data_IF_941956972869
#
_entry.id   IF_941956972869
#
_cell.length_a   1.000
_cell.length_b   1.000
_cell.length_c   1.000
_cell.angle_alpha   90.00
_cell.angle_beta   90.00
_cell.angle_gamma   90.00
#
_symmetry.space_group_name_H-M   'P 1'
#
loop_
_entity.id
_entity.type
_entity.pdbx_description
1 polymer ?
#
# COMPACT_ATOMS: atom_id res chain seq x y z
N UNK A 1 17.93 4.31 9.72
CA UNK A 1 19.13 3.86 8.69
C UNK A 1 18.55 4.84 7.65
N UNK A 2 17.67 4.93 7.06
CA UNK A 2 16.84 5.45 5.54
C UNK A 2 17.08 7.42 5.82
N UNK A 3 16.96 7.68 6.80
CA UNK A 3 17.08 9.16 6.76
C UNK A 3 18.60 9.23 6.65
N UNK A 4 19.15 8.86 7.94
CA UNK A 4 20.87 8.42 7.58
C UNK A 4 21.66 8.51 6.63
N UNK A 5 20.58 7.39 5.51
CA UNK A 5 21.33 7.32 4.16
C UNK A 5 21.23 8.67 3.58
N UNK A 6 19.89 9.00 3.21
CA UNK A 6 19.64 10.30 2.59
C UNK A 6 19.72 11.53 2.64
N UNK A 7 20.34 11.61 4.20
CA UNK A 7 20.66 13.18 4.52
C UNK A 7 19.59 14.04 4.61
N UNK A 8 18.14 13.63 4.86
CA UNK A 8 17.12 14.06 5.21
C UNK A 8 16.59 14.28 6.25
N UNK A 9 15.74 15.58 6.35
CA UNK A 9 15.38 15.67 8.06
C UNK A 9 13.99 15.89 7.84
N UNK A 10 13.17 15.07 6.72
CA UNK A 10 11.32 14.82 6.66
C UNK A 10 11.24 13.40 6.49
N UNK A 11 9.96 13.17 6.92
CA UNK A 11 8.94 12.10 6.65
C UNK A 11 8.06 12.07 6.23
N UNK A 12 7.56 11.84 5.07
CA UNK A 12 6.05 12.03 4.77
C UNK A 12 5.08 10.58 5.04
N UNK A 13 3.95 10.84 5.61
CA UNK A 13 3.50 9.08 5.77
C UNK A 13 1.85 9.53 4.82
N UNK A 14 1.42 8.72 4.38
CA UNK A 14 0.26 8.91 3.39
C UNK A 14 -1.07 7.53 4.13
N UNK A 15 -1.82 7.60 3.97
CA UNK A 15 -2.67 6.87 4.65
C UNK A 15 -3.00 6.62 6.63
N UNK A 16 -2.17 8.00 6.66
CA UNK A 16 -2.16 7.72 8.42
C UNK A 16 -3.56 7.17 9.38
N UNK A 17 -4.53 7.32 8.72
CA UNK A 17 -5.63 6.98 9.28
C UNK A 17 -5.96 7.50 10.59
N UNK A 18 -5.94 6.76 11.80
CA UNK A 18 -6.31 7.35 13.27
C UNK A 18 -5.11 7.86 13.64
N UNK A 19 -3.51 7.70 12.61
CA UNK A 19 -2.14 8.79 13.29
C UNK A 19 -1.82 7.54 14.30
N UNK A 20 -1.82 6.19 14.06
CA UNK A 20 -1.04 5.13 15.17
C UNK A 20 0.05 4.97 14.97
N UNK A 21 0.51 5.04 13.48
CA UNK A 21 1.86 4.63 13.41
C UNK A 21 2.79 5.93 13.63
N UNK A 22 1.92 6.81 13.00
CA UNK A 22 2.73 8.39 13.49
C UNK A 22 3.02 8.50 14.77
N UNK A 23 2.00 8.08 16.11
CA UNK A 23 2.17 8.35 17.11
C UNK A 23 3.68 7.11 17.61
N UNK A 24 3.86 6.47 17.49
CA UNK A 24 4.32 5.53 17.67
C UNK A 24 6.21 5.46 16.88
N UNK A 25 5.65 6.41 15.73
CA UNK A 25 7.47 6.45 15.43
C UNK A 25 7.47 7.62 15.63
N UNK A 26 7.15 8.63 16.33
CA UNK A 26 7.71 10.22 16.74
C UNK A 26 8.96 9.77 17.59
N UNK A 27 8.01 9.44 18.93
CA UNK A 27 9.32 8.97 20.00
C UNK A 27 10.57 8.56 19.15
N UNK A 28 10.84 7.48 18.63
CA UNK A 28 11.62 6.76 17.65
C UNK A 28 12.94 7.90 16.74
N UNK A 29 11.81 8.71 16.24
CA UNK A 29 12.16 10.57 15.33
C UNK A 29 12.89 11.36 16.01
N UNK A 30 12.67 11.34 17.38
CA UNK A 30 12.84 12.50 18.20
C UNK A 30 14.41 13.35 17.90
N UNK A 31 14.35 14.19 17.70
CA UNK A 31 15.87 15.78 17.58
C UNK A 31 16.46 14.77 15.87
N UNK A 32 15.94 13.93 15.27
CA UNK A 32 16.43 13.17 13.95
C UNK A 32 15.25 13.84 12.74
N UNK A 33 14.17 14.25 13.05
CA UNK A 33 13.61 14.83 11.74
C UNK A 33 13.15 16.28 12.07
N UNK A 34 12.64 17.24 10.77
CA UNK A 34 12.34 18.65 11.58
C UNK A 34 11.25 18.32 10.94
N UNK A 35 10.48 17.89 9.87
CA UNK A 35 9.13 17.53 9.84
C UNK A 35 8.37 15.97 9.82
N UNK A 36 7.37 15.79 10.17
CA UNK A 36 6.10 14.49 10.09
C UNK A 36 5.30 14.83 9.15
N UNK A 37 5.14 15.12 7.80
CA UNK A 37 4.59 15.70 7.06
C UNK A 37 3.13 14.47 6.53
N UNK A 38 2.19 14.58 7.32
CA UNK A 38 1.01 13.89 6.96
C UNK A 38 0.24 14.32 5.17
N UNK A 39 -0.02 13.61 4.63
CA UNK A 39 -0.97 13.66 3.31
C UNK A 39 -2.08 12.95 4.06
N UNK A 40 -3.34 13.94 4.18
CA UNK A 40 -4.92 13.27 4.55
C UNK A 40 -5.66 14.28 4.06
N UNK A 41 -6.62 14.47 3.05
CA UNK A 41 -7.61 14.67 3.09
C UNK A 41 -9.09 14.81 3.58
N UNK A 42 -9.32 13.88 4.36
CA UNK A 42 -10.31 13.97 5.52
C UNK A 42 -9.88 15.06 6.77
N UNK A 43 -10.65 16.24 6.98
CA UNK A 43 -10.88 16.93 8.35
C UNK A 43 -11.05 16.13 9.52
N UNK A 44 -11.93 14.89 9.39
CA UNK A 44 -12.48 14.26 10.39
C UNK A 44 -10.96 13.85 11.28
N UNK A 45 -10.50 12.60 10.02
CA UNK A 45 -9.47 11.97 10.33
C UNK A 45 -7.89 13.04 10.86
N UNK A 46 -7.77 14.21 10.33
CA UNK A 46 -6.84 14.90 10.61
C UNK A 46 -6.67 15.38 12.34
N UNK A 47 -8.26 15.74 12.77
CA UNK A 47 -8.44 15.47 14.02
C UNK A 47 -8.04 14.92 15.11
N UNK A 48 -8.34 13.24 14.52
CA UNK A 48 -8.04 12.37 15.26
C UNK A 48 -6.60 12.25 14.96
N UNK A 49 -5.51 12.73 14.52
CA UNK A 49 -4.29 12.66 14.38
C UNK A 49 -3.62 13.56 14.45
N UNK A 50 -4.41 14.48 14.91
CA UNK A 50 -3.93 16.19 16.18
C UNK A 50 -4.22 15.73 17.69
N UNK A 51 -4.79 14.77 17.73
CA UNK A 51 -5.30 14.50 18.97
C UNK A 51 -4.18 13.26 19.31
N UNK A 52 -3.69 12.45 18.66
CA UNK A 52 -2.32 11.30 18.65
C UNK A 52 -1.23 11.39 18.20
N UNK A 53 -1.00 12.74 18.01
CA UNK A 53 0.14 13.51 17.53
C UNK A 53 0.86 15.01 18.78
N UNK A 54 -0.47 14.61 19.12
CA UNK A 54 -0.53 16.15 20.16
C UNK A 54 1.01 16.64 20.88
N UNK A 55 1.63 15.56 21.61
CA UNK A 55 2.94 16.07 22.35
C UNK A 55 4.09 16.53 21.20
N UNK A 56 3.64 16.02 19.75
CA UNK A 56 4.86 16.62 18.47
C UNK A 56 4.32 18.01 17.77
N UNK A 57 3.21 18.36 18.00
CA UNK A 57 2.55 19.61 17.25
C UNK A 57 3.65 20.41 16.36
N UNK A 58 4.80 20.90 17.31
CA UNK A 58 5.85 21.31 16.67
C UNK A 58 6.45 20.73 15.27
N UNK A 59 5.81 19.35 15.16
CA UNK A 59 7.17 18.84 14.19
C UNK A 59 6.00 18.45 13.08
N UNK A 60 5.01 17.78 13.54
CA UNK A 60 3.76 17.06 13.06
C UNK A 60 3.08 18.56 11.88
N UNK A 61 2.93 18.00 10.54
CA UNK A 61 2.33 19.14 9.95
C UNK A 61 1.40 18.32 8.88
N UNK A 62 0.19 19.22 8.25
CA UNK A 62 -0.62 18.38 7.61
C UNK A 62 -0.42 18.99 6.29
N UNK A 63 -0.39 18.26 5.48
CA UNK A 63 -0.60 18.78 3.32
C UNK A 63 -1.68 18.43 2.52
N UNK A 64 -1.80 19.24 2.23
CA UNK A 64 -3.41 19.34 1.22
C UNK A 64 -2.59 18.66 -0.33
N UNK A 65 -1.29 18.68 -0.84
CA UNK A 65 -0.89 18.22 -1.71
C UNK A 65 0.83 17.66 -1.91
N UNK A 66 0.90 17.05 -2.58
CA UNK A 66 2.09 16.74 -2.50
C UNK A 66 3.77 17.68 -2.83
N UNK A 67 4.69 17.36 -2.15
CA UNK A 67 5.75 19.20 -2.14
C UNK A 67 6.27 18.77 -4.00
N UNK A 68 6.18 19.34 -4.21
CA UNK A 68 7.25 19.80 -5.79
C UNK A 68 8.34 18.72 -5.62
N UNK A 69 8.90 18.93 -4.22
CA UNK A 69 9.99 18.21 -4.18
C UNK A 69 10.36 17.50 -2.66
N UNK A 70 10.88 16.35 -2.76
CA UNK A 70 10.98 15.61 -1.56
C UNK A 70 12.52 15.43 -0.76
N UNK A 71 12.93 15.18 -0.14
CA UNK A 71 14.66 14.53 0.54
C UNK A 71 14.23 13.87 1.90
N UNK A 72 14.13 12.56 1.99
CA UNK A 72 13.77 11.96 3.38
C UNK A 72 13.03 10.70 3.08
N UNK A 73 12.42 10.11 4.01
CA UNK A 73 11.61 9.08 3.73
C UNK A 73 10.10 8.91 3.71
N UNK A 74 9.72 8.20 2.83
CA UNK A 74 8.05 8.32 2.66
C UNK A 74 7.87 6.90 3.16
N UNK A 75 6.61 6.91 4.01
CA UNK A 75 5.92 5.70 4.25
C UNK A 75 4.36 5.53 4.81
N UNK A 76 4.02 4.43 3.50
CA UNK A 76 2.61 4.26 3.49
C UNK A 76 2.26 2.65 4.11
N UNK A 77 0.92 2.41 4.74
CA UNK A 77 0.77 1.29 5.20
C UNK A 77 -0.87 0.91 4.96
N UNK A 78 -0.75 0.43 4.16
CA UNK A 78 -2.44 -0.20 2.99
C UNK A 78 -2.50 1.33 3.27
N UNK A 79 -1.99 1.89 1.85
CA UNK A 79 -2.70 3.28 0.82
C UNK A 79 -2.69 2.39 -0.46
N UNK A 80 -2.04 1.91 -0.75
CA UNK A 80 -2.33 1.17 -2.32
C UNK A 80 -3.44 0.43 -2.67
N UNK A 81 -3.70 -0.66 -1.28
CA UNK A 81 -4.69 -1.56 -1.54
C UNK A 81 -5.97 -0.45 -1.48
N UNK A 82 -6.12 0.44 -1.37
CA UNK A 82 -7.32 1.84 -1.09
C UNK A 82 -7.51 2.89 -2.00
N UNK A 83 -6.42 2.69 -3.28
CA UNK A 83 -6.53 3.32 -4.76
C UNK A 83 -7.88 2.45 -5.55
N UNK A 84 -7.91 3.71 -6.31
CA UNK A 84 -9.10 2.96 -6.95
C UNK A 84 -8.23 2.36 -8.18
N UNK A 85 -9.34 1.01 -8.53
CA UNK A 85 -8.62 -0.16 -9.91
C UNK A 85 -9.81 -0.16 -10.77
N UNK A 86 -9.11 -0.27 -11.73
CA UNK A 86 -10.37 -0.75 -12.96
C UNK A 86 -10.52 -2.17 -13.25
N UNK A 87 -11.72 -2.45 -12.65
CA UNK A 87 -12.34 -3.68 -12.93
C UNK A 87 -12.30 -4.21 -14.30
N UNK A 88 -12.15 -5.27 -14.98
CA UNK A 88 -12.16 -5.87 -16.54
C UNK A 88 -12.68 -7.60 -16.05
N UNK A 89 -13.55 -7.47 -17.08
CA UNK A 89 -14.46 -8.92 -16.93
C UNK A 89 -14.23 -9.70 -18.20
N UNK A 90 -13.49 -10.72 -18.27
CA UNK A 90 -13.79 -12.01 -19.54
C UNK A 90 -15.01 -12.31 -19.94
N UNK A 91 -15.79 -12.63 -20.99
CA UNK A 91 -16.81 -13.05 -21.52
C UNK A 91 -16.77 -13.92 -22.04
N UNK A 92 -15.35 -14.51 -22.53
CA UNK A 92 -14.72 -16.10 -22.88
C UNK A 92 -14.90 -15.31 -24.62
N UNK A 93 -14.64 -14.55 -25.23
CA UNK A 93 -14.43 -13.74 -26.62
C UNK A 93 -13.58 -12.61 -26.80
N UNK A 94 -14.47 -11.90 -25.26
CA UNK A 94 -13.27 -10.27 -25.06
C UNK A 94 -13.37 -9.77 -23.68
N UNK A 95 -12.85 -9.09 -23.69
CA UNK A 95 -12.35 -8.24 -22.42
C UNK A 95 -13.37 -6.64 -22.46
N UNK A 96 -14.10 -6.16 -21.10
CA UNK A 96 -15.26 -5.39 -20.84
C UNK A 96 -14.00 -4.63 -19.90
N UNK A 97 -14.43 -3.39 -19.70
CA UNK A 97 -14.35 -2.59 -18.53
C UNK A 97 -15.62 -2.47 -17.55
N UNK A 98 -15.59 -3.31 -16.47
CA UNK A 98 -16.83 -2.93 -15.63
C UNK A 98 -16.54 -2.31 -14.56
N UNK A 99 -17.93 -1.47 -14.94
CA UNK A 99 -18.63 -0.67 -14.22
C UNK A 99 -19.63 -0.28 -13.27
N UNK A 100 -20.00 0.58 -12.77
CA UNK A 100 -21.26 0.72 -11.93
C UNK A 100 -22.58 1.29 -12.20
N UNK A 101 -23.43 0.20 -13.00
CA UNK A 101 -24.39 1.02 -13.07
C UNK A 101 -25.85 1.03 -12.71
N UNK A 102 -27.29 1.82 -12.91
CA UNK A 102 -28.13 1.59 -12.35
C UNK A 102 -29.21 0.42 -12.41
N UNK A 103 -29.38 -0.27 -11.57
CA UNK A 103 -30.36 -1.82 -11.45
C UNK A 103 -31.59 -1.55 -11.98
N UNK A 104 -32.27 -2.32 -11.35
CA UNK A 104 -33.77 -2.37 -11.83
C UNK A 104 -34.74 -1.74 -10.54
N UNK A 105 -34.41 -1.25 -9.43
CA UNK A 105 -34.70 -0.64 -8.57
C UNK A 105 -34.21 0.67 -8.73
N UNK A 106 -35.08 1.87 -8.08
CA UNK A 106 -35.13 3.15 -7.88
C UNK A 106 -34.01 3.29 -7.19
N UNK A 107 -33.13 2.62 -6.29
CA UNK A 107 -31.57 3.16 -5.95
C UNK A 107 -30.95 2.03 -5.70
N UNK A 108 -31.62 1.00 -6.64
CA UNK A 108 -30.23 -0.10 -6.69
C UNK A 108 -28.84 0.13 -7.84
N UNK A 109 -27.72 -0.68 -7.25
CA UNK A 109 -26.85 -0.54 -8.16
C UNK A 109 -26.55 -2.00 -8.71
N UNK A 110 -26.17 -2.11 -9.67
CA UNK A 110 -25.79 -3.19 -10.75
C UNK A 110 -24.26 -2.70 -11.26
N UNK A 111 -23.63 -4.09 -11.60
CA UNK A 111 -22.54 -4.16 -12.64
C UNK A 111 -23.08 -3.91 -13.77
N UNK A 112 -22.31 -3.14 -14.84
CA UNK A 112 -22.24 -2.95 -16.70
C UNK A 112 -21.15 -3.15 -17.08
N UNK A 113 -20.91 -3.74 -17.76
CA UNK A 113 -19.98 -3.86 -18.98
C UNK A 113 -19.98 -3.02 -19.78
N UNK A 114 -18.23 -2.32 -20.18
CA UNK A 114 -18.55 -2.13 -21.46
C UNK A 114 -17.42 -2.22 -22.56
N UNK A 115 -17.29 -2.42 -23.71
CA UNK A 115 -16.51 -2.51 -24.35
C UNK A 115 -14.95 -1.88 -24.16
N UNK A 116 -13.80 -2.38 -23.80
CA UNK A 116 -12.17 -1.66 -23.54
C UNK A 116 -11.18 -2.13 -24.28
N UNK A 117 -10.46 -1.20 -24.52
CA UNK A 117 -8.99 -1.77 -25.20
C UNK A 117 -7.71 -2.11 -24.20
N UNK A 118 -8.40 -1.80 -22.63
CA UNK A 118 -7.70 -2.20 -21.20
C UNK A 118 -7.55 -3.81 -21.87
N UNK A 119 -6.46 -4.45 -21.64
CA UNK A 119 -5.94 -6.07 -20.95
C UNK A 119 -5.33 -6.10 -19.67
N UNK A 120 -5.64 -7.24 -18.96
CA UNK A 120 -4.61 -7.54 -17.43
C UNK A 120 -3.83 -8.32 -18.30
N UNK A 121 -2.54 -8.33 -18.09
CA UNK A 121 -1.17 -9.28 -17.91
C UNK A 121 -1.65 -10.98 -18.44
N UNK A 122 -1.04 -11.26 -19.18
CA UNK A 122 -1.75 -12.78 -19.51
C UNK A 122 -3.20 -13.38 -19.99
N UNK A 123 -3.66 -12.00 -20.67
CA UNK A 123 -5.17 -12.02 -20.88
C UNK A 123 -5.54 -12.94 -21.50
N UNK A 124 -4.40 -13.79 -22.49
CA UNK A 124 -4.92 -14.76 -23.21
C UNK A 124 -5.55 -15.78 -22.20
N UNK A 125 -4.96 -15.99 -20.78
CA UNK A 125 -5.01 -17.41 -20.24
C UNK A 125 -6.16 -17.87 -19.35
N UNK A 126 -6.98 -16.83 -19.06
CA UNK A 126 -8.12 -16.29 -18.20
C UNK A 126 -9.39 -17.03 -18.89
N UNK A 127 -10.08 -18.05 -17.79
CA UNK A 127 -11.07 -18.37 -18.59
C UNK A 127 -12.10 -17.85 -18.68
N UNK A 128 -13.28 -18.30 -19.25
CA UNK A 128 -14.31 -17.29 -19.34
C UNK A 128 -14.90 -16.99 -17.70
N UNK A 129 -15.87 -15.90 -18.13
CA UNK A 129 -16.12 -15.60 -16.44
C UNK A 129 -15.06 -15.10 -15.60
N UNK A 130 -13.63 -14.56 -16.50
CA UNK A 130 -13.03 -13.68 -14.87
C UNK A 130 -13.48 -12.32 -14.74
N UNK A 131 -13.06 -12.46 -14.34
CA UNK A 131 -13.09 -10.71 -13.45
C UNK A 131 -11.44 -10.17 -12.45
N UNK A 132 -11.20 -9.12 -13.05
CA UNK A 132 -9.82 -9.11 -12.77
C UNK A 132 -9.38 -7.56 -12.45
N UNK A 133 -8.72 -7.18 -12.07
CA UNK A 133 -8.05 -5.36 -11.77
C UNK A 133 -7.21 -5.11 -12.58
N UNK A 134 -6.64 -3.81 -13.22
CA UNK A 134 -5.73 -3.18 -13.39
C UNK A 134 -5.30 -1.76 -12.42
N UNK A 135 -4.35 -1.54 -12.04
CA UNK A 135 -4.10 -0.55 -11.09
C UNK A 135 -3.01 0.67 -11.40
N UNK A 136 -3.97 1.43 -12.28
CA UNK A 136 -2.91 2.49 -12.78
C UNK A 136 -3.39 3.24 -12.19
N UNK A 137 -3.93 3.74 -11.18
CA UNK A 137 -4.14 4.54 -9.73
C UNK A 137 -2.87 4.67 -8.97
N UNK A 138 -2.51 3.61 -8.49
CA UNK A 138 -1.43 3.23 -7.77
C UNK A 138 0.18 2.99 -8.85
N UNK A 139 0.23 2.74 -9.45
CA UNK A 139 1.29 2.95 -10.14
C UNK A 139 1.54 4.40 -10.82
N UNK A 140 0.31 5.21 -10.88
CA UNK A 140 0.79 6.72 -11.29
C UNK A 140 0.91 7.38 -10.07
N UNK A 141 0.27 6.55 -8.79
CA UNK A 141 0.98 7.63 -7.94
C UNK A 141 2.38 6.96 -7.29
N UNK A 142 3.06 6.46 -7.39
CA UNK A 142 4.35 5.95 -7.36
C UNK A 142 4.83 6.50 -8.03
N UNK A 143 4.77 6.71 -9.28
CA UNK A 143 5.54 7.62 -10.59
C UNK A 143 6.00 9.45 -10.13
N UNK A 144 4.71 9.09 -9.38
CA UNK A 144 4.55 10.96 -9.07
C UNK A 144 5.57 11.18 -8.03
N UNK A 145 5.33 9.97 -6.93
CA UNK A 145 6.60 10.29 -5.81
C UNK A 145 7.74 9.99 -6.63
N UNK A 146 7.67 9.08 -7.10
CA UNK A 146 9.64 9.00 -8.39
C UNK A 146 9.64 10.15 -8.54
N UNK A 147 9.27 11.24 -9.44
CA UNK A 147 9.35 12.14 -9.66
C UNK A 147 9.68 13.21 -8.95
N UNK A 148 9.01 13.69 -7.77
CA UNK A 148 9.19 14.52 -6.77
C UNK A 148 10.21 14.06 -5.94
N UNK A 149 10.57 12.97 -5.46
CA UNK A 149 11.61 12.79 -4.91
C UNK A 149 13.17 12.88 -5.32
N UNK A 150 13.89 13.55 -4.92
CA UNK A 150 15.17 13.76 -5.49
C UNK A 150 16.19 13.11 -4.80
N UNK A 151 15.99 12.94 -3.41
CA UNK A 151 16.90 11.97 -2.60
C UNK A 151 16.18 11.19 -1.45
N UNK A 152 16.20 9.95 -1.81
CA UNK A 152 15.66 9.35 -0.70
C UNK A 152 15.00 7.71 -0.56
N UNK A 153 13.88 7.33 0.75
CA UNK A 153 13.40 5.81 0.21
C UNK A 153 11.96 6.08 0.87
N UNK A 154 11.43 5.08 -0.23
CA UNK A 154 9.79 5.16 0.21
C UNK A 154 9.73 3.86 0.49
N UNK A 155 8.90 3.63 1.77
CA UNK A 155 8.38 1.90 1.92
C UNK A 155 7.19 2.01 2.19
N UNK A 156 6.43 0.95 1.36
CA UNK A 156 4.72 0.40 1.14
C UNK A 156 4.95 -0.88 1.65
N UNK A 157 3.44 -0.77 3.07
CA UNK A 157 3.54 -2.50 3.41
C UNK A 157 1.97 -2.38 2.84
N UNK A 158 1.82 -3.26 2.19
CA UNK A 158 0.39 -4.07 1.41
C UNK A 158 0.20 -5.10 1.90
N UNK A 159 -0.77 -5.54 1.13
CA UNK A 159 -1.32 -6.91 1.24
C UNK A 159 -1.68 -6.70 -0.87
N UNK A 160 -1.02 -8.22 -1.38
CA UNK A 160 -0.74 -8.40 -2.67
C UNK A 160 0.10 -9.48 -3.37
N UNK A 161 0.31 -9.42 -4.54
CA UNK A 161 0.79 -10.45 -4.61
C UNK A 161 2.33 -9.75 -6.22
N UNK A 162 2.81 -10.41 -6.28
CA UNK A 162 3.77 -10.04 -7.68
C UNK A 162 2.88 -10.84 -8.98
N UNK A 163 3.18 -9.99 -10.29
CA UNK A 163 1.84 -10.13 -11.21
C UNK A 163 2.06 -11.55 -11.36
N UNK A 164 2.79 -12.39 -11.63
CA UNK A 164 2.41 -13.59 -12.00
C UNK A 164 1.42 -15.23 -11.23
N UNK A 165 1.94 -14.27 -9.83
CA UNK A 165 0.64 -14.66 -8.67
C UNK A 165 -0.93 -14.14 -9.02
N UNK A 166 -0.61 -12.66 -8.91
CA UNK A 166 -1.98 -11.96 -9.14
C UNK A 166 -2.99 -12.25 -9.95
N UNK A 167 -2.35 -12.39 -11.43
CA UNK A 167 -3.14 -12.61 -12.58
C UNK A 167 -3.16 -13.99 -13.00
N UNK A 168 -2.80 -15.11 -11.82
CA UNK A 168 -2.92 -16.32 -12.18
C UNK A 168 -4.09 -17.19 -12.48
N UNK A 169 -4.39 -17.85 -13.81
CA UNK A 169 -5.63 -18.14 -14.04
C UNK A 169 -7.02 -18.57 -13.48
N UNK A 170 -6.22 -18.81 -12.43
CA UNK A 170 -7.30 -19.78 -11.26
C UNK A 170 -7.73 -18.59 -10.06
N UNK A 171 -7.06 -17.02 -10.36
CA UNK A 171 -7.93 -16.42 -9.27
C UNK A 171 -9.04 -15.22 -10.47
N UNK A 172 -10.20 -15.87 -10.92
CA UNK A 172 -11.37 -15.82 -11.85
C UNK A 172 -12.22 -14.76 -10.96
N UNK A 173 -12.09 -14.53 -9.91
CA UNK A 173 -13.19 -13.60 -9.04
C UNK A 173 -12.63 -12.40 -8.82
N UNK A 174 -11.52 -11.89 -9.14
CA UNK A 174 -10.57 -10.71 -8.67
C UNK A 174 -10.46 -10.98 -7.38
N UNK A 175 -10.36 -9.63 -6.65
CA UNK A 175 -9.73 -9.47 -5.58
C UNK A 175 -10.28 -8.21 -4.35
N UNK A 176 -11.35 -7.56 -5.13
CA UNK A 176 -12.14 -6.65 -4.89
C UNK A 176 -12.90 -7.12 -3.38
N UNK A 177 -12.90 -6.05 -2.58
CA UNK A 177 -13.07 -6.65 -1.23
C UNK A 177 -13.64 -5.25 -0.56
N UNK A 178 -14.71 -5.49 0.04
CA UNK A 178 -15.06 -4.41 1.27
C UNK A 178 -14.90 -4.90 2.38
N UNK A 179 -14.86 -3.85 3.38
CA UNK A 179 -14.43 -4.25 4.77
C UNK A 179 -15.49 -3.30 5.92
N UNK A 180 -15.51 -3.49 6.83
CA UNK A 180 -16.94 -3.11 7.62
C UNK A 180 -16.56 -3.83 8.87
N UNK A 181 -16.10 -2.67 10.00
CA UNK A 181 -16.09 -3.06 11.40
C UNK A 181 -15.05 -4.31 11.29
N UNK A 182 -13.99 -4.14 10.60
CA UNK A 182 -13.00 -5.48 10.72
C UNK A 182 -13.94 -7.17 9.83
N UNK A 183 -14.80 -7.04 9.28
CA UNK A 183 -15.58 -7.72 8.81
C UNK A 183 -15.53 -7.74 6.92
N UNK A 184 -14.86 -8.93 6.26
CA UNK A 184 -14.89 -8.55 5.04
C UNK A 184 -16.31 -8.93 4.32
N UNK A 185 -16.94 -8.63 3.49
CA UNK A 185 -17.84 -8.55 2.28
C UNK A 185 -17.53 -8.60 1.28
N UNK A 186 -17.39 -9.80 0.36
CA UNK A 186 -17.48 -8.99 -1.03
C UNK A 186 -18.47 -8.66 -1.82
N UNK A 187 -19.80 -7.92 -1.48
CA UNK A 187 -20.45 -7.27 -2.05
C UNK A 187 -20.39 -5.60 -1.87
N UNK A 188 -19.79 -5.42 -2.82
CA UNK A 188 -19.09 -3.62 -3.08
C UNK A 188 -20.68 -2.98 -3.84
N UNK A 189 -21.26 -3.70 -4.09
CA UNK A 189 -22.70 -2.58 -4.52
C UNK A 189 -24.08 -2.19 -3.51
N UNK A 190 -23.52 -3.39 -2.06
CA UNK A 190 -24.41 -2.87 -0.95
C UNK A 190 -23.61 -2.03 -0.18
N UNK A 191 -24.43 -1.36 0.72
CA UNK A 191 -24.04 -0.37 1.95
C UNK A 191 -22.76 1.09 0.86
N UNK A 192 -22.93 1.31 0.36
CA UNK A 192 -22.34 2.34 -0.42
C UNK A 192 -21.74 3.70 0.24
N UNK A 193 -20.58 3.78 0.58
CA UNK A 193 -20.32 5.02 1.31
C UNK A 193 -19.86 5.01 3.17
N UNK A 194 -20.42 3.28 3.58
CA UNK A 194 -19.99 2.71 4.75
C UNK A 194 -18.93 1.87 5.00
N UNK A 195 -18.84 1.12 4.01
CA UNK A 195 -17.73 0.04 3.51
C UNK A 195 -16.29 1.02 3.34
N UNK A 196 -15.26 0.20 3.87
CA UNK A 196 -14.00 0.61 3.10
C UNK A 196 -13.63 -0.96 2.15
N UNK A 197 -13.28 0.32 0.49
CA UNK A 197 -13.24 -0.79 -0.37
C UNK A 197 -11.94 -0.44 -0.79
N UNK A 198 -11.38 -1.88 -0.92
CA UNK A 198 -9.85 -2.34 -1.45
C UNK A 198 -9.93 -3.23 -2.41
N UNK A 199 -8.46 -3.58 -2.99
CA UNK A 199 -8.20 -4.46 -3.97
C UNK A 199 -6.58 -5.11 -3.48
N UNK A 200 -6.55 -6.24 -3.78
CA UNK A 200 -4.84 -6.49 -3.15
C UNK A 200 -3.87 -5.82 -4.73
N UNK A 201 -2.56 -5.55 -3.93
CA UNK A 201 -1.54 -4.69 -4.79
C UNK A 201 -0.95 -6.02 -5.93
N UNK A 202 -0.76 -5.09 -7.54
CA UNK A 202 0.31 -5.53 -7.91
C UNK A 202 1.52 -4.86 -7.79
N UNK A 203 1.94 -5.74 -6.76
CA UNK A 203 3.52 -4.83 -6.65
C UNK A 203 4.46 -5.31 -7.82
N UNK A 204 4.51 -5.92 -8.78
CA UNK A 204 5.12 -5.99 -10.19
C UNK A 204 5.07 -4.85 -10.94
N UNK A 205 3.34 -4.79 -10.81
CA UNK A 205 2.59 -2.98 -11.57
C UNK A 205 3.31 -2.04 -10.75
N UNK A 206 3.58 -1.69 -9.56
CA UNK A 206 3.86 -0.91 -8.60
C UNK A 206 5.38 -1.07 -8.67
N UNK A 207 6.39 -1.91 -8.84
CA UNK A 207 7.68 -1.84 -9.21
C UNK A 207 7.95 -1.46 -10.18
N UNK A 208 6.94 -1.34 -11.36
CA UNK A 208 7.93 -1.15 -13.03
C UNK A 208 7.55 -0.09 -13.04
N UNK A 209 6.82 0.80 -12.32
CA UNK A 209 6.03 2.09 -12.30
C UNK A 209 6.92 3.26 -12.03
N UNK A 210 7.22 2.38 -10.76
CA UNK A 210 8.66 3.22 -9.81
C UNK A 210 9.98 3.24 -10.74
N UNK A 211 10.13 2.33 -11.02
CA UNK A 211 11.48 2.23 -12.04
C UNK A 211 11.77 2.98 -13.24
N UNK A 212 10.57 3.38 -14.11
CA UNK A 212 11.05 3.39 -15.22
C UNK A 212 10.00 5.16 -15.16
N UNK A 213 9.65 5.97 -13.56
CA UNK A 213 9.61 6.89 -13.29
C UNK A 213 11.15 7.39 -12.36
N UNK A 214 12.30 6.23 -12.46
CA UNK A 214 13.50 6.87 -11.91
C UNK A 214 13.28 6.63 -10.57
N UNK A 215 13.00 5.76 -9.91
CA UNK A 215 13.51 4.72 -8.62
C UNK A 215 14.24 3.64 -9.01
N UNK A 216 15.14 3.03 -7.89
CA UNK A 216 15.75 2.02 -7.94
C UNK A 216 14.30 0.91 -6.71
N UNK A 217 14.38 -0.08 -7.07
CA UNK A 217 13.72 -1.16 -5.91
C UNK A 217 14.58 -1.44 -5.24
N UNK A 218 14.47 -0.63 -3.96
CA UNK A 218 15.79 -1.32 -2.78
C UNK A 218 15.44 -2.43 -2.14
N UNK A 219 14.54 -3.30 -2.15
CA UNK A 219 13.97 -4.23 -1.54
C UNK A 219 12.51 -4.95 -2.08
N UNK A 220 11.99 -6.20 -1.64
CA UNK A 220 10.80 -6.62 -1.30
C UNK A 220 10.66 -8.01 -0.69
N UNK A 221 9.58 -7.97 0.23
CA UNK A 221 9.33 -9.25 0.83
C UNK A 221 8.19 -9.18 1.33
N UNK A 222 8.10 -10.28 2.47
CA UNK A 222 6.95 -10.41 3.24
C UNK A 222 7.04 -9.93 4.60
N UNK A 223 5.49 -9.06 5.28
CA UNK A 223 5.48 -7.95 6.56
C UNK A 223 6.93 -8.78 7.44
N UNK A 224 6.19 -10.55 7.54
CA UNK A 224 6.95 -10.96 8.93
C UNK A 224 8.77 -11.14 8.51
N UNK A 225 9.28 -11.66 7.37
CA UNK A 225 10.98 -11.39 7.15
C UNK A 225 10.93 -9.88 7.18
N UNK A 226 10.47 -9.13 6.54
CA UNK A 226 10.85 -7.54 6.94
C UNK A 226 11.31 -7.11 8.45
N UNK A 227 10.28 -7.87 9.45
CA UNK A 227 10.25 -7.09 10.77
C UNK A 227 11.26 -7.86 11.71
N UNK A 228 11.41 -9.19 10.99
CA UNK A 228 12.60 -10.15 11.50
C UNK A 228 13.63 -9.20 11.41
N UNK A 229 14.03 -9.32 10.36
CA UNK A 229 15.16 -8.43 9.79
C UNK A 229 15.45 -7.15 10.39
N UNK A 230 14.44 -6.19 10.63
CA UNK A 230 14.49 -5.15 11.35
C UNK A 230 14.69 -5.40 13.15
N UNK A 231 14.33 -6.46 13.85
CA UNK A 231 14.92 -6.95 14.79
C UNK A 231 13.61 -6.92 15.90
N UNK A 232 12.61 -6.75 15.54
CA UNK A 232 10.96 -7.58 16.59
C UNK A 232 11.32 -8.21 17.56
N UNK A 233 12.30 -9.83 16.91
CA UNK A 233 12.72 -11.19 18.04
C UNK A 233 12.35 -10.29 19.24
N UNK A 234 13.89 -9.67 19.16
CA UNK A 234 14.54 -9.07 20.21
C UNK A 234 13.67 -8.31 21.31
N UNK A 235 13.14 -7.35 20.82
CA UNK A 235 11.31 -6.25 20.73
C UNK A 235 10.26 -7.29 22.06
N UNK A 236 10.03 -8.40 21.20
CA UNK A 236 9.53 -9.51 21.63
C UNK A 236 9.33 -10.04 23.15
N UNK A 237 10.91 -10.00 23.31
CA UNK A 237 11.72 -10.59 24.50
C UNK A 237 11.04 -10.30 25.49
N UNK A 238 11.54 -9.10 25.67
CA UNK A 238 10.95 -7.92 26.60
C UNK A 238 10.16 -7.23 26.20
N UNK A 239 8.61 -7.60 25.59
CA UNK A 239 7.86 -7.02 25.91
C UNK A 239 6.70 -7.74 26.77
N UNK A 240 5.21 -7.15 26.95
CA UNK A 240 4.07 -7.29 27.80
C UNK A 240 4.05 -8.97 26.87
N UNK A 241 3.34 -9.98 27.67
CA UNK A 241 2.31 -11.18 26.90
C UNK A 241 1.71 -10.53 25.64
N UNK A 242 0.48 -9.26 26.19
CA UNK A 242 -0.46 -8.88 25.03
C UNK A 242 0.48 -8.09 24.14
N UNK A 243 1.59 -7.46 24.26
CA UNK A 243 2.03 -7.26 22.79
C UNK A 243 3.02 -7.86 22.53
N UNK A 244 3.58 -9.01 23.08
CA UNK A 244 4.09 -10.63 22.12
C UNK A 244 2.71 -10.96 21.03
N UNK A 245 1.18 -11.11 21.66
CA UNK A 245 0.64 -11.67 20.88
C UNK A 245 -0.18 -10.81 19.97
N UNK A 246 0.24 -9.63 20.14
CA UNK A 246 -0.45 -8.21 18.74
C UNK A 246 0.72 -8.83 17.77
N UNK A 247 2.03 -8.73 18.03
CA UNK A 247 2.85 -8.92 17.08
C UNK A 247 3.57 -10.32 16.32
N UNK A 248 2.49 -10.90 17.18
CA UNK A 248 2.68 -12.57 16.41
C UNK A 248 1.56 -12.44 15.38
N UNK A 249 0.46 -12.19 15.46
CA UNK A 249 -0.67 -11.53 14.46
C UNK A 249 0.25 -10.90 13.49
N UNK A 250 1.76 -9.95 13.62
CA UNK A 250 2.13 -9.36 12.22
C UNK A 250 3.05 -10.37 11.75
N UNK A 251 3.52 -11.61 11.98
CA UNK A 251 4.51 -12.22 11.68
C UNK A 251 3.98 -13.95 11.48
N UNK A 252 2.75 -14.20 12.00
CA UNK A 252 1.90 -15.89 11.62
C UNK A 252 1.86 -15.56 10.04
N UNK A 253 2.19 -16.65 9.43
CA UNK A 253 2.22 -16.70 7.63
C UNK A 253 0.82 -16.85 7.57
N UNK A 254 -0.01 -17.68 8.55
CA UNK A 254 -1.54 -17.85 8.06
C UNK A 254 -2.99 -15.89 8.59
N UNK A 255 -1.87 -15.34 8.69
CA UNK A 255 -2.76 -14.13 9.38
C UNK A 255 -1.63 -13.14 8.44
N UNK A 256 -1.32 -11.98 9.00
CA UNK A 256 -0.43 -10.55 8.08
C UNK A 256 0.76 -11.10 7.67
N UNK A 257 1.38 -12.17 8.34
CA UNK A 257 2.68 -11.75 8.38
C UNK A 257 3.20 -12.30 6.67
N UNK A 258 2.54 -13.13 5.66
CA UNK A 258 2.95 -13.59 4.28
C UNK A 258 1.59 -12.77 3.81
N UNK A 259 0.04 -12.48 4.33
CA UNK A 259 0.09 -12.12 3.12
C UNK A 259 0.38 -10.55 2.82
N UNK A 260 0.92 -9.59 3.75
CA UNK A 260 0.87 -8.23 4.00
C UNK A 260 2.83 -8.52 3.06
N UNK A 261 3.39 -7.91 2.41
CA UNK A 261 4.41 -7.76 1.71
C UNK A 261 5.15 -6.03 2.18
N UNK A 262 6.05 -5.89 2.12
CA UNK A 262 6.78 -4.78 1.95
C UNK A 262 7.63 -4.68 0.53
N UNK A 263 7.76 -3.77 0.26
CA UNK A 263 8.53 -3.17 -1.33
C UNK A 263 9.13 -1.42 -0.54
N UNK A 264 10.24 -1.44 -0.67
CA UNK A 264 11.13 -0.24 -0.79
C UNK A 264 11.66 0.06 -1.98
N UNK A 265 11.20 1.36 -2.37
CA UNK A 265 11.91 2.33 -3.51
C UNK A 265 13.02 3.23 -2.66
N UNK A 266 14.32 3.34 -3.52
CA UNK A 266 14.63 4.40 -3.27
C UNK A 266 15.62 5.54 -4.31
N UNK A 267 15.96 6.26 -4.33
CA UNK A 267 16.31 7.85 -5.40
C UNK A 267 17.68 8.26 -4.91
N UNK A 268 18.75 8.33 -5.15
CA UNK A 268 19.83 9.24 -5.53
C UNK A 268 20.78 8.60 -4.03
N UNK A 269 20.26 7.33 -3.86
CA UNK A 269 21.05 6.54 -2.71
C UNK A 269 21.83 5.77 -3.56
N UNK A 270 22.99 5.80 -3.81
CA UNK A 270 23.43 4.62 -4.55
C UNK A 270 24.11 3.47 -3.48
N UNK A 271 23.86 2.06 -3.56
CA UNK A 271 24.23 0.97 -2.73
C UNK A 271 23.93 1.19 -1.67
N UNK A 272 22.36 1.69 -1.57
CA UNK A 272 21.38 1.53 -0.38
C UNK A 272 20.98 0.18 -0.52
N UNK A 273 21.06 -0.70 0.30
CA UNK A 273 20.63 -1.64 0.98
C UNK A 273 19.98 -1.86 2.56
N UNK A 274 18.68 -1.49 2.78
CA UNK A 274 17.85 -1.36 3.85
C UNK A 274 17.63 -2.89 4.51
N UNK A 275 17.60 -2.55 6.30
CA UNK A 275 18.16 -3.46 6.96
C UNK A 275 16.79 -5.09 6.81
N UNK A 276 15.81 -4.39 6.59
CA UNK A 276 14.81 -5.02 6.39
C UNK A 276 14.62 -5.83 4.92
N UNK A 277 15.61 -6.00 4.47
CA UNK A 277 15.74 -6.88 3.32
C UNK A 277 17.16 -7.74 3.12
N UNK A 278 17.65 -7.50 4.45
CA UNK A 278 18.95 -8.18 4.72
C UNK A 278 18.72 -9.97 4.31
N UNK A 279 17.72 -10.44 4.56
CA UNK A 279 17.90 -11.69 4.52
C UNK A 279 16.18 -11.87 3.91
N UNK A 280 16.07 -12.70 3.11
CA UNK A 280 15.18 -13.43 1.90
C UNK A 280 14.37 -12.15 1.26
N UNK A 281 15.17 -11.35 0.69
CA UNK A 281 14.71 -10.54 -0.17
C UNK A 281 14.19 -10.81 -1.61
N UNK A 282 13.09 -10.85 -1.74
CA UNK A 282 12.34 -11.12 -3.06
C UNK A 282 11.69 -10.23 -3.89
N UNK A 283 12.47 -9.48 -4.38
CA UNK A 283 12.63 -8.44 -5.78
C UNK A 283 12.77 -9.50 -6.89
N UNK A 284 13.52 -10.29 -6.78
CA UNK A 284 13.68 -11.64 -8.05
C UNK A 284 12.31 -12.15 -8.58
N UNK A 285 11.06 -12.04 -8.22
CA UNK A 285 9.43 -12.55 -8.24
C UNK A 285 8.70 -11.29 -8.73
N UNK A 286 9.28 -9.83 -8.84
CA UNK A 286 8.50 -9.04 -9.43
C UNK A 286 8.71 -8.90 -10.80
#
# INVERSE_FOLDING_TARGET
>A
EALEASGGDEVWEFGAGSGALAAEMLPALRGRIRHYSILELSAPLRERQREATREFAGVVRWLDALPERMNGVVVGNEVLDAMPVDLLHFDGVGWFERGVARGAGERALAFGDRPTALRPPNASAFPPGTTTETHAQGEGFVSTLAERMERGAAFFIDYGFPESEYYHPQRSDGTLMCHREHRADPDVLADVGIKDITAHVDFTGVAIAGQDAGFDVAGYTSQARFLLNCGIGELMERASLRARAEAAMLLNEHEMGELFKVIAFSKGLPDYAPLGFAASDRRHRL
#
